data_IF_408591654244
#
_entry.id   IF_408591654244
#
_cell.length_a   1.000
_cell.length_b   1.000
_cell.length_c   1.000
_cell.angle_alpha   90.00
_cell.angle_beta   90.00
_cell.angle_gamma   90.00
#
_symmetry.space_group_name_H-M   'P 1'
#
loop_
_entity.id
_entity.type
_entity.pdbx_description
1 polymer ?
#
# COMPACT_ATOMS: atom_id res chain seq x y z
N UNK A 1 -3.04 -17.73 -19.20
CA UNK A 1 -2.89 -17.68 -17.57
C UNK A 1 -1.66 -17.33 -17.35
N UNK A 2 -1.91 -16.50 -16.77
CA UNK A 2 -0.56 -15.62 -16.01
C UNK A 2 -0.30 -16.53 -14.76
N UNK A 3 1.58 -16.81 -15.77
CA UNK A 3 2.88 -17.41 -14.76
C UNK A 3 3.02 -17.28 -13.10
N UNK A 4 2.74 -15.84 -13.15
CA UNK A 4 3.17 -14.63 -11.96
C UNK A 4 1.95 -15.09 -11.23
N UNK A 5 0.50 -15.40 -11.23
CA UNK A 5 -0.17 -15.54 -10.18
C UNK A 5 -0.34 -15.90 -9.00
N UNK A 6 0.24 -16.79 -8.87
CA UNK A 6 0.82 -17.22 -7.60
C UNK A 6 1.85 -16.64 -6.58
N UNK A 7 2.76 -15.88 -7.21
CA UNK A 7 3.66 -14.88 -6.66
C UNK A 7 2.66 -13.17 -5.90
N UNK A 8 2.41 -13.03 -7.25
CA UNK A 8 1.73 -11.62 -6.80
C UNK A 8 0.40 -11.68 -6.05
N UNK A 9 -0.37 -13.07 -5.85
CA UNK A 9 -1.11 -13.32 -4.68
C UNK A 9 -0.80 -13.21 -3.02
N UNK A 10 1.16 -13.72 -3.28
CA UNK A 10 1.65 -14.02 -1.84
C UNK A 10 2.11 -12.90 -1.39
N UNK A 11 2.57 -11.85 -2.40
CA UNK A 11 3.41 -10.56 -1.98
C UNK A 11 1.91 -9.38 -1.76
N UNK A 12 0.66 -9.56 -2.71
CA UNK A 12 -0.25 -8.77 -2.44
C UNK A 12 -0.67 -9.23 -0.75
N UNK A 13 -1.12 -10.20 -0.77
CA UNK A 13 -1.90 -10.60 1.18
C UNK A 13 -0.87 -10.38 2.24
N UNK A 14 0.84 -10.59 2.17
CA UNK A 14 1.38 -10.33 3.09
C UNK A 14 1.94 -8.38 3.11
N UNK A 15 1.52 -7.81 2.06
CA UNK A 15 1.35 -6.24 2.12
C UNK A 15 0.29 -5.42 2.87
N UNK A 16 -0.61 -6.34 1.98
CA UNK A 16 -2.09 -6.03 2.87
C UNK A 16 -2.07 -6.18 4.41
N UNK A 17 -2.03 -7.45 5.06
CA UNK A 17 -2.08 -8.02 5.92
C UNK A 17 -0.83 -6.91 6.61
N UNK A 18 0.00 -6.87 6.45
CA UNK A 18 0.91 -5.90 7.14
C UNK A 18 0.46 -4.44 7.55
N UNK A 19 0.33 -4.02 6.19
CA UNK A 19 -0.47 -2.43 5.98
C UNK A 19 -1.23 -2.48 6.75
N UNK A 20 -2.12 -3.58 7.18
CA UNK A 20 -3.81 -3.22 7.55
C UNK A 20 -3.72 -3.63 9.00
N UNK A 21 -2.55 -4.80 9.25
CA UNK A 21 -2.72 -5.05 10.80
C UNK A 21 -1.48 -3.41 11.11
N UNK A 22 -0.56 -3.11 10.74
CA UNK A 22 -0.01 -1.79 11.31
C UNK A 22 -0.63 -0.46 11.08
N UNK A 23 -1.48 -0.32 10.78
CA UNK A 23 -1.92 1.67 10.25
C UNK A 23 -3.56 1.04 9.91
N UNK A 24 -4.31 2.29 10.32
CA UNK A 24 -5.67 2.83 9.94
C UNK A 24 -5.51 3.44 8.77
N UNK A 25 -5.70 3.51 7.44
CA UNK A 25 -5.58 3.62 5.71
C UNK A 25 -7.14 4.58 6.04
N UNK A 26 -6.73 6.13 6.32
CA UNK A 26 -7.57 7.30 5.90
C UNK A 26 -7.51 7.42 4.61
N UNK A 27 -8.74 7.93 4.05
CA UNK A 27 -9.18 8.76 2.63
C UNK A 27 -8.05 10.67 3.24
N UNK A 28 -7.37 10.63 2.30
CA UNK A 28 -6.57 12.13 2.42
C UNK A 28 -7.64 12.92 1.23
N UNK A 29 -8.01 12.64 0.00
CA UNK A 29 -8.38 13.26 -0.73
C UNK A 29 -9.88 12.76 -0.83
N UNK A 30 -10.78 13.39 -1.91
CA UNK A 30 -11.61 12.21 -2.81
C UNK A 30 -11.05 12.15 -4.44
N UNK A 31 -11.55 10.65 -3.96
CA UNK A 31 -10.65 9.73 -5.31
C UNK A 31 -11.93 8.91 -5.83
N UNK A 32 -11.96 9.25 -7.63
CA UNK A 32 -12.97 8.62 -8.08
C UNK A 32 -12.26 7.19 -8.12
N UNK A 33 -13.09 6.20 -7.30
CA UNK A 33 -12.63 4.70 -7.47
C UNK A 33 -13.38 3.88 -8.84
N UNK A 34 -14.10 4.49 -9.19
CA UNK A 34 -14.46 3.71 -10.32
C UNK A 34 -13.86 2.70 -11.44
N UNK A 35 -13.57 1.80 -11.45
CA UNK A 35 -12.98 1.08 -12.52
C UNK A 35 -12.95 1.54 -14.03
N UNK A 36 -13.41 2.49 -14.89
CA UNK A 36 -13.49 2.54 -15.53
C UNK A 36 -13.35 4.46 -16.19
N UNK A 37 -14.07 5.50 -14.97
CA UNK A 37 -13.40 7.02 -15.21
C UNK A 37 -12.46 7.33 -14.10
N UNK A 38 -12.42 6.36 -13.17
CA UNK A 38 -10.81 6.28 -12.41
C UNK A 38 -9.38 6.02 -13.16
N UNK A 39 -9.55 4.99 -13.90
CA UNK A 39 -8.72 4.79 -14.90
C UNK A 39 -8.08 6.29 -15.48
N UNK A 40 -6.40 6.60 -14.97
CA UNK A 40 -5.56 7.53 -15.50
C UNK A 40 -5.67 7.42 -17.14
N UNK A 41 -5.37 6.09 -17.53
CA UNK A 41 -5.41 5.90 -19.35
C UNK A 41 -6.02 4.63 -19.48
N UNK A 42 -7.55 4.81 -19.93
CA UNK A 42 -8.08 4.19 -20.33
C UNK A 42 -7.42 3.18 -21.92
N UNK A 43 -6.62 3.27 -22.42
CA UNK A 43 -5.75 3.24 -23.76
C UNK A 43 -4.37 1.89 -23.19
N UNK A 44 -4.38 1.94 -21.79
CA UNK A 44 -3.05 1.32 -20.99
C UNK A 44 -3.58 -0.23 -21.00
N UNK A 45 -2.48 -0.98 -21.26
CA UNK A 45 -2.54 -2.16 -20.53
C UNK A 45 -3.44 -2.70 -19.12
N UNK A 46 -2.96 -1.55 -18.48
CA UNK A 46 -3.00 -2.30 -17.07
C UNK A 46 -4.02 -0.59 -17.12
N UNK A 47 -5.49 -1.11 -15.86
CA UNK A 47 -5.76 0.13 -14.97
C UNK A 47 -4.95 0.54 -14.15
N UNK A 48 -4.66 2.27 -13.79
CA UNK A 48 -4.19 2.84 -13.39
C UNK A 48 -4.95 3.54 -12.89
N UNK A 49 -4.78 3.60 -11.72
CA UNK A 49 -5.75 5.11 -10.77
C UNK A 49 -5.04 6.15 -11.14
N UNK A 50 -5.66 7.63 -11.37
CA UNK A 50 -4.62 9.28 -10.90
C UNK A 50 -4.06 9.24 -9.83
N UNK A 51 -3.14 9.93 -10.05
CA UNK A 51 -2.06 10.06 -8.51
C UNK A 51 -3.31 10.72 -7.69
N UNK A 52 -2.94 10.05 -6.31
CA UNK A 52 -4.01 10.50 -5.38
C UNK A 52 -2.58 10.10 -4.06
N UNK A 53 -3.42 10.59 -3.00
CA UNK A 53 -3.26 10.38 -1.29
C UNK A 53 -3.86 9.59 -0.48
N UNK A 54 -3.22 8.61 0.48
CA UNK A 54 -3.67 8.12 1.45
C UNK A 54 -3.07 8.45 3.08
N UNK A 55 -3.62 8.48 3.83
CA UNK A 55 -2.90 8.77 5.38
C UNK A 55 -2.76 7.75 5.97
N UNK A 56 -1.97 7.50 6.20
CA UNK A 56 -1.64 6.24 7.12
C UNK A 56 -1.33 6.48 8.79
N UNK A 57 -2.51 6.34 9.83
CA UNK A 57 -2.06 6.36 10.48
C UNK A 57 -1.87 5.02 11.72
N UNK A 58 -1.13 5.48 12.22
CA UNK A 58 -0.21 3.89 13.02
C UNK A 58 -1.15 3.63 14.15
N UNK A 59 -1.57 2.39 14.09
CA UNK A 59 -2.00 1.38 15.08
C UNK A 59 -1.68 2.00 16.43
N UNK A 60 -0.08 1.51 16.74
CA UNK A 60 0.35 1.92 17.81
C UNK A 60 1.35 2.68 17.20
N UNK A 61 1.97 3.44 18.43
CA UNK A 61 2.48 4.79 17.42
C UNK A 61 4.00 4.13 18.61
N UNK A 62 4.01 3.35 19.53
CA UNK A 62 5.15 3.21 20.11
C UNK A 62 5.65 2.07 19.75
N UNK A 63 5.13 1.16 19.24
CA UNK A 63 5.57 -0.24 18.23
C UNK A 63 6.27 0.30 16.77
N UNK A 64 5.60 1.08 16.30
CA UNK A 64 6.15 1.77 15.30
C UNK A 64 7.58 2.60 15.38
N UNK A 65 7.40 3.25 16.40
CA UNK A 65 8.45 4.06 16.78
C UNK A 65 9.64 3.13 17.19
N UNK A 66 9.45 2.11 18.22
CA UNK A 66 10.45 1.07 18.21
C UNK A 66 11.26 0.81 17.01
N UNK A 67 10.31 -0.14 15.58
CA UNK A 67 10.65 -0.39 14.73
C UNK A 67 11.18 0.23 13.99
N UNK A 68 11.41 1.27 13.86
CA UNK A 68 11.72 2.18 12.75
C UNK A 68 13.46 2.92 13.43
N UNK A 69 13.68 2.36 14.98
CA UNK A 69 14.70 2.37 15.88
C UNK A 69 15.52 1.81 15.26
N UNK A 70 14.85 0.35 15.44
CA UNK A 70 15.87 -1.02 15.46
C UNK A 70 16.14 -1.53 13.72
N UNK A 71 15.26 -0.34 12.73
CA UNK A 71 15.91 -0.58 11.45
C UNK A 71 16.96 0.65 10.85
N UNK A 72 17.03 1.82 11.65
CA UNK A 72 18.32 2.40 11.50
C UNK A 72 19.90 2.21 12.65
N UNK A 73 19.53 1.42 13.10
CA UNK A 73 20.64 0.38 14.16
C UNK A 73 20.94 -0.24 13.15
N UNK A 74 20.44 -1.31 12.55
CA UNK A 74 20.99 -2.17 11.53
C UNK A 74 21.25 -1.42 10.23
N UNK A 75 20.86 -0.31 9.83
CA UNK A 75 21.37 0.19 8.35
C UNK A 75 22.39 0.68 9.20
N UNK A 76 23.18 0.72 10.23
CA UNK A 76 24.67 1.34 10.57
C UNK A 76 25.73 0.12 10.85
N UNK A 77 25.15 -1.07 11.18
CA UNK A 77 25.59 -1.81 11.65
C UNK A 77 26.03 -2.72 10.24
#
# INVERSE_FOLDING_TARGET
MCAGSLLANRELYLVYMRLINSFKIEKHDDVDHHPVSGNADPTSLVAMPRPYRARFVPRDTEVLSAALRSSEEKEKA
#
